data_IF_335120109872
#
_entry.id   IF_335120109872
#
_cell.length_a   1.000
_cell.length_b   1.000
_cell.length_c   1.000
_cell.angle_alpha   90.00
_cell.angle_beta   90.00
_cell.angle_gamma   90.00
#
_symmetry.space_group_name_H-M   'P 1'
#
loop_
_entity.id
_entity.type
_entity.pdbx_description
1 polymer ?
#
# COMPACT_ATOMS: atom_id res chain seq x y z
N UNK A 1 23.59 -15.75 -8.81
CA UNK A 1 23.11 -15.13 -7.13
C UNK A 1 22.15 -13.70 -7.36
N UNK A 2 20.73 -13.94 -6.95
CA UNK A 2 20.15 -12.48 -6.71
C UNK A 2 20.01 -11.85 -5.69
N UNK A 3 20.81 -11.33 -4.99
CA UNK A 3 21.15 -10.52 -4.28
C UNK A 3 19.72 -10.35 -3.58
N UNK A 4 19.12 -10.96 -2.47
CA UNK A 4 17.54 -10.51 -2.29
C UNK A 4 18.08 -9.76 -1.23
N UNK A 5 17.54 -8.26 -0.99
CA UNK A 5 17.54 -7.14 0.07
C UNK A 5 17.38 -7.65 1.22
N UNK A 6 17.87 -7.38 2.06
CA UNK A 6 17.80 -7.48 3.63
C UNK A 6 16.01 -6.97 4.10
N UNK A 7 15.67 -7.20 5.17
CA UNK A 7 14.46 -7.19 6.07
C UNK A 7 14.76 -5.88 6.66
N UNK A 8 14.01 -4.90 6.87
CA UNK A 8 14.30 -3.69 7.52
C UNK A 8 14.89 -4.14 9.01
N UNK A 9 15.67 -3.29 10.00
CA UNK A 9 15.84 -3.95 10.90
C UNK A 9 14.73 -3.69 12.23
N UNK A 10 14.18 -4.61 13.03
CA UNK A 10 13.32 -4.31 13.53
C UNK A 10 11.42 -4.90 13.03
N UNK A 11 11.65 -5.29 11.49
CA UNK A 11 10.47 -5.03 10.81
C UNK A 11 10.18 -7.14 11.45
N UNK A 12 11.18 -7.81 12.32
CA UNK A 12 10.29 -9.44 12.34
C UNK A 12 10.05 -8.94 13.65
N UNK A 13 10.96 -8.46 14.89
CA UNK A 13 10.23 -8.44 16.40
C UNK A 13 8.97 -7.32 16.22
N UNK A 14 8.70 -6.29 14.82
CA UNK A 14 7.60 -5.56 15.23
C UNK A 14 6.04 -7.08 14.73
N UNK A 15 6.33 -7.46 13.83
CA UNK A 15 5.71 -8.31 13.68
C UNK A 15 5.15 -9.79 14.48
N UNK A 16 6.51 -10.17 14.99
CA UNK A 16 6.21 -10.82 16.29
C UNK A 16 5.63 -10.28 17.52
N UNK A 17 5.96 -9.41 17.98
CA UNK A 17 4.63 -8.41 18.78
C UNK A 17 3.61 -8.29 18.67
N UNK A 18 3.16 -7.98 16.88
CA UNK A 18 1.78 -7.89 16.93
C UNK A 18 1.28 -8.97 16.75
N UNK A 19 2.04 -10.45 16.62
CA UNK A 19 1.53 -11.91 16.54
C UNK A 19 0.99 -11.76 18.30
N UNK A 20 2.34 -11.70 18.83
CA UNK A 20 2.01 -12.04 20.41
C UNK A 20 0.59 -11.10 21.15
N UNK A 21 0.71 -10.34 20.82
CA UNK A 21 -0.49 -9.12 21.05
C UNK A 21 -2.09 -9.28 20.16
N UNK A 22 -2.09 -10.40 19.87
CA UNK A 22 -3.67 -10.75 18.87
C UNK A 22 -3.66 -9.97 17.92
N UNK A 23 -2.58 -8.82 17.35
CA UNK A 23 -3.51 -7.99 16.40
C UNK A 23 -3.09 -8.28 15.48
N UNK A 24 -3.79 -8.69 14.27
CA UNK A 24 -3.58 -9.43 12.77
C UNK A 24 -2.84 -8.28 11.89
N UNK A 25 -1.74 -9.03 11.39
CA UNK A 25 -1.14 -8.31 10.71
C UNK A 25 -1.25 -8.96 8.85
N UNK A 26 -1.48 -7.82 7.93
CA UNK A 26 -1.56 -7.57 6.63
C UNK A 26 -0.71 -7.31 5.67
N UNK A 27 -0.47 -8.12 4.78
CA UNK A 27 0.64 -7.84 4.00
C UNK A 27 0.02 -7.07 2.34
N UNK A 28 -0.20 -6.12 2.21
CA UNK A 28 -0.61 -5.68 0.92
C UNK A 28 0.38 -5.64 -0.22
N UNK A 29 0.11 -6.30 -1.19
CA UNK A 29 0.95 -6.32 -2.27
C UNK A 29 0.45 -6.10 -4.11
N UNK A 30 -1.24 -6.22 -3.48
CA UNK A 30 -1.68 -5.38 -4.91
C UNK A 30 -1.43 -4.11 -5.20
N UNK A 31 -1.30 -2.88 -4.72
CA UNK A 31 -1.22 -2.22 -5.21
C UNK A 31 0.53 -1.11 -5.36
N UNK A 32 1.59 -2.22 -4.96
CA UNK A 32 2.97 -2.06 -4.77
C UNK A 32 3.21 -2.73 -6.48
N UNK A 33 4.17 -1.80 -7.06
CA UNK A 33 4.54 -1.81 -8.35
C UNK A 33 4.97 -2.92 -8.98
N UNK A 34 5.66 -3.96 -7.51
CA UNK A 34 7.05 -5.03 -7.95
C UNK A 34 6.50 -5.75 -6.50
N UNK A 35 5.19 -5.66 -5.56
CA UNK A 35 4.57 -6.34 -4.86
C UNK A 35 4.76 -7.57 -4.71
N UNK A 36 4.24 -8.73 -6.37
CA UNK A 36 4.53 -9.73 -6.11
C UNK A 36 5.98 -10.84 -6.59
N UNK A 37 6.23 -10.11 -7.23
CA UNK A 37 7.86 -10.45 -7.32
C UNK A 37 8.97 -10.24 -5.44
N UNK A 38 8.55 -9.35 -5.15
CA UNK A 38 9.26 -9.34 -3.80
C UNK A 38 8.38 -10.24 -2.46
N UNK A 39 7.07 -10.62 -2.38
CA UNK A 39 6.66 -11.58 -1.37
C UNK A 39 7.34 -12.41 -1.48
N UNK A 40 7.89 -13.24 -2.13
CA UNK A 40 8.82 -14.90 -2.47
C UNK A 40 9.80 -14.16 -1.56
N UNK A 41 11.10 -13.50 -2.09
CA UNK A 41 12.06 -12.71 -0.98
C UNK A 41 11.20 -12.76 0.45
N UNK A 42 10.31 -11.99 0.90
CA UNK A 42 9.95 -11.81 2.14
C UNK A 42 9.51 -13.24 2.95
N UNK A 43 8.64 -14.25 2.14
CA UNK A 43 8.68 -15.49 2.99
C UNK A 43 9.71 -15.73 2.95
N UNK A 44 10.88 -16.38 2.63
CA UNK A 44 11.84 -16.98 2.32
C UNK A 44 12.85 -16.05 3.36
N UNK A 45 12.24 -15.23 3.95
CA UNK A 45 13.32 -14.26 5.27
C UNK A 45 12.52 -14.49 6.60
N UNK A 46 11.29 -14.08 6.18
CA UNK A 46 10.42 -14.31 7.47
C UNK A 46 9.96 -16.05 7.97
N UNK A 47 10.34 -16.79 6.95
CA UNK A 47 10.20 -17.80 7.34
C UNK A 47 8.70 -18.95 7.03
N UNK A 48 8.37 -19.77 6.96
CA UNK A 48 7.00 -20.40 6.50
C UNK A 48 6.29 -20.08 7.97
N UNK A 49 6.55 -19.88 9.21
CA UNK A 49 5.84 -19.83 10.41
C UNK A 49 5.24 -18.83 10.89
N UNK A 50 6.38 -17.76 10.29
CA UNK A 50 5.52 -16.29 10.65
C UNK A 50 4.96 -16.37 9.37
N UNK A 51 5.05 -16.65 8.20
CA UNK A 51 3.89 -16.09 7.49
C UNK A 51 2.31 -16.83 7.51
N UNK A 52 2.84 -18.08 8.08
CA UNK A 52 0.93 -18.22 8.45
C UNK A 52 0.49 -17.65 9.34
N UNK A 53 1.44 -16.87 10.10
CA UNK A 53 0.20 -16.06 10.88
C UNK A 53 0.08 -14.29 10.35
N UNK A 54 0.31 -14.26 8.81
CA UNK A 54 0.30 -13.13 7.97
C UNK A 54 -0.59 -13.32 6.78
N UNK A 55 -1.08 -12.47 6.68
CA UNK A 55 -2.11 -12.44 5.29
C UNK A 55 -2.23 -11.77 4.31
N UNK A 56 -1.56 -12.00 3.19
CA UNK A 56 -1.38 -11.82 2.22
C UNK A 56 -2.12 -11.11 1.43
N UNK A 57 -2.34 -10.25 0.82
CA UNK A 57 -3.13 -9.42 -0.56
C UNK A 57 -2.42 -8.97 -1.87
N UNK A 58 -2.81 -9.63 -2.34
CA UNK A 58 -2.47 -9.68 -3.58
C UNK A 58 -3.49 -9.23 -4.58
N UNK A 59 -3.54 -9.18 -6.18
CA UNK A 59 -4.39 -8.49 -7.15
C UNK A 59 -5.89 -9.31 -7.12
N UNK A 60 -5.49 -10.83 -6.90
CA UNK A 60 -6.78 -11.97 -6.72
C UNK A 60 -7.29 -11.27 -5.84
N UNK A 61 -7.15 -11.24 -4.72
CA UNK A 61 -7.10 -11.34 -3.36
C UNK A 61 -8.16 -9.92 -3.42
N UNK A 62 -7.72 -9.00 -3.95
CA UNK A 62 -8.33 -7.69 -4.02
C UNK A 62 -9.53 -7.71 -5.01
N UNK A 63 -10.12 -8.62 -5.79
CA UNK A 63 -10.26 -8.84 -7.15
C UNK A 63 -11.63 -9.20 -6.27
N UNK A 64 -11.39 -10.80 -5.27
CA UNK A 64 -12.68 -11.11 -4.77
C UNK A 64 -13.01 -10.29 -3.52
N UNK A 65 -12.41 -9.41 -3.06
CA UNK A 65 -12.74 -8.60 -2.09
C UNK A 65 -13.98 -8.39 -2.07
N UNK A 66 -15.26 -8.04 -1.45
CA UNK A 66 -16.36 -6.93 -1.56
C UNK A 66 -16.75 -5.62 -2.12
N UNK A 67 -15.56 -5.04 -1.88
CA UNK A 67 -15.34 -3.99 -2.24
C UNK A 67 -14.84 -3.91 -4.01
N UNK A 68 -13.33 -4.80 -4.03
CA UNK A 68 -13.17 -5.31 -5.03
C UNK A 68 -14.23 -5.30 -6.53
N UNK A 69 -15.12 -6.16 -6.19
CA UNK A 69 -16.04 -6.60 -7.08
C UNK A 69 -17.37 -5.98 -7.79
N UNK A 70 -17.37 -4.41 -6.52
CA UNK A 70 -18.39 -3.84 -6.90
C UNK A 70 -17.57 -2.34 -8.28
N UNK A 71 -16.12 -2.60 -7.33
CA UNK A 71 -15.44 -1.41 -8.26
C UNK A 71 -14.23 -1.75 -9.46
N UNK A 72 -14.17 -2.54 -9.22
CA UNK A 72 -13.30 -3.92 -10.57
C UNK A 72 -14.13 -4.46 -11.68
N UNK A 73 -15.24 -4.55 -11.35
CA UNK A 73 -16.06 -5.18 -12.46
C UNK A 73 -16.41 -6.24 -12.66
N UNK A 74 -15.09 -7.33 -12.43
CA UNK A 74 -15.18 -8.57 -12.73
C UNK A 74 -16.39 -9.64 -12.28
N UNK A 75 -17.22 -8.69 -11.44
CA UNK A 75 -18.66 -9.52 -11.12
C UNK A 75 -19.78 -9.64 -11.53
N UNK A 76 -19.62 -8.34 -12.62
CA UNK A 76 -21.13 -7.92 -13.39
C UNK A 76 -20.41 -7.87 -14.81
N UNK A 77 -20.98 -8.29 -15.84
CA UNK A 77 -20.26 -8.14 -17.60
C UNK A 77 -20.01 -6.58 -17.35
N UNK A 78 -18.84 -6.29 -18.06
CA UNK A 78 -18.99 -4.55 -17.76
C UNK A 78 -19.02 -4.81 -19.16
N UNK A 79 -20.44 -3.74 -19.47
CA UNK A 79 -20.45 -2.96 -20.94
C UNK A 79 -19.32 -2.82 -21.57
N UNK A 80 -19.96 -2.91 -23.10
CA UNK A 80 -18.80 -2.30 -23.73
C UNK A 80 -18.62 -0.46 -23.88
N UNK A 81 -19.59 0.16 -23.37
CA UNK A 81 -19.44 1.33 -23.09
C UNK A 81 -18.35 1.47 -21.40
N UNK A 82 -18.44 1.11 -20.52
CA UNK A 82 -17.49 1.07 -19.57
C UNK A 82 -15.89 0.35 -19.64
N UNK A 83 -15.91 -0.31 -20.96
CA UNK A 83 -14.64 -1.00 -21.35
C UNK A 83 -13.90 0.77 -22.35
N UNK A 84 -14.85 0.91 -23.28
CA UNK A 84 -14.45 2.23 -23.86
C UNK A 84 -14.10 3.63 -23.15
N UNK A 85 -14.65 3.73 -22.02
CA UNK A 85 -14.42 4.77 -21.18
C UNK A 85 -13.07 4.36 -20.44
N UNK A 86 -12.98 3.30 -20.13
CA UNK A 86 -11.92 3.29 -19.65
C UNK A 86 -10.43 3.01 -20.18
N UNK A 87 -10.77 3.35 -21.56
CA UNK A 87 -9.53 3.08 -22.74
C UNK A 87 -9.43 4.45 -22.97
N UNK A 88 -10.45 5.22 -23.21
CA UNK A 88 -10.79 7.07 -23.25
C UNK A 88 -9.56 7.28 -22.08
N UNK A 89 -9.64 6.76 -20.80
CA UNK A 89 -9.39 7.19 -19.18
C UNK A 89 -7.86 7.10 -19.68
N UNK A 90 -7.39 6.24 -20.03
CA UNK A 90 -6.10 5.59 -20.28
C UNK A 90 -5.16 6.28 -20.91
N UNK A 91 -5.67 6.72 -22.67
CA UNK A 91 -4.89 7.48 -23.10
C UNK A 91 -5.38 8.96 -22.84
N UNK A 92 -5.69 9.17 -21.91
CA UNK A 92 -5.88 10.56 -21.61
C UNK A 92 -4.56 10.49 -20.78
N UNK A 93 -4.47 10.17 -19.51
CA UNK A 93 -3.53 9.79 -18.59
C UNK A 93 -2.06 9.63 -19.64
N UNK A 94 -2.01 8.92 -20.27
CA UNK A 94 -1.29 8.23 -20.97
C UNK A 94 -0.22 9.98 -21.74
N UNK A 95 -1.26 10.72 -22.29
CA UNK A 95 -0.50 12.35 -23.11
C UNK A 95 -0.31 12.99 -21.92
N UNK A 96 -1.14 13.26 -20.30
CA UNK A 96 -0.82 14.30 -19.78
C UNK A 96 0.73 13.76 -18.95
N UNK A 97 1.10 12.01 -18.81
CA UNK A 97 2.15 12.32 -18.41
C UNK A 97 3.08 12.24 -20.05
N UNK A 98 3.01 12.21 -20.62
CA UNK A 98 3.71 12.66 -22.14
C UNK A 98 4.48 14.14 -21.40
N UNK A 99 3.11 15.04 -20.82
CA UNK A 99 3.14 16.42 -21.10
C UNK A 99 4.22 17.08 -19.65
N UNK A 100 3.74 15.79 -18.83
CA UNK A 100 4.86 16.03 -18.06
C UNK A 100 6.23 15.73 -17.84
N UNK A 101 6.69 14.87 -18.68
CA UNK A 101 7.93 14.58 -18.53
C UNK A 101 8.56 15.92 -19.65
N UNK A 102 7.99 15.95 -20.37
CA UNK A 102 8.35 16.77 -21.63
C UNK A 102 8.62 18.26 -20.65
N UNK A 103 7.64 18.94 -19.89
CA UNK A 103 8.08 20.11 -18.97
C UNK A 103 8.83 19.63 -17.78
N UNK A 104 9.11 18.61 -17.46
CA UNK A 104 9.89 18.20 -16.55
C UNK A 104 11.54 18.56 -17.05
N UNK A 105 11.54 17.83 -18.18
CA UNK A 105 12.91 17.79 -19.15
C UNK A 105 13.55 19.63 -19.21
N UNK A 106 12.53 20.01 -19.60
CA UNK A 106 12.92 21.37 -19.77
C UNK A 106 13.14 22.16 -18.61
N UNK A 107 12.59 21.96 -17.55
CA UNK A 107 12.80 21.98 -16.26
C UNK A 107 14.01 21.53 -15.54
N UNK A 108 14.52 21.05 -16.12
CA UNK A 108 15.69 20.05 -15.72
C UNK A 108 15.76 19.33 -14.42
N UNK A 109 14.05 19.00 -14.08
CA UNK A 109 13.67 18.18 -12.81
C UNK A 109 13.42 17.01 -13.10
N UNK A 110 13.58 16.11 -12.08
CA UNK A 110 13.10 14.48 -12.09
C UNK A 110 12.31 14.67 -11.52
N UNK A 111 11.30 14.34 -12.13
CA UNK A 111 9.48 14.18 -11.47
C UNK A 111 8.86 12.77 -11.18
N UNK A 112 8.96 12.13 -10.00
CA UNK A 112 8.35 10.82 -9.81
C UNK A 112 7.21 11.68 -9.88
N UNK A 113 6.41 11.64 -11.03
CA UNK A 113 5.04 11.85 -11.07
C UNK A 113 4.08 10.61 -10.98
N UNK A 114 3.56 10.72 -9.51
CA UNK A 114 2.81 9.57 -9.72
C UNK A 114 1.06 10.09 -10.79
N UNK A 115 0.94 10.38 -11.02
CA UNK A 115 -0.12 10.78 -12.36
C UNK A 115 -0.83 9.03 -12.08
N UNK A 116 -0.50 8.57 -11.35
CA UNK A 116 -1.64 7.29 -11.04
C UNK A 116 -3.51 8.13 -10.98
N UNK A 117 -3.45 7.65 -12.42
CA UNK A 117 -4.81 8.27 -12.33
C UNK A 117 -6.11 8.09 -11.42
N UNK A 118 -7.22 8.48 -11.41
CA UNK A 118 -8.82 7.82 -10.53
C UNK A 118 -8.35 6.43 -10.65
N UNK A 119 -7.69 5.73 -11.23
CA UNK A 119 -7.68 4.02 -10.99
C UNK A 119 -6.41 4.19 -10.44
N UNK A 120 -5.29 4.56 -10.04
CA UNK A 120 -4.74 4.15 -9.29
C UNK A 120 -5.10 4.29 -7.59
N UNK A 121 -5.47 5.27 -7.70
CA UNK A 121 -6.29 5.56 -5.82
C UNK A 121 -6.92 4.59 -5.88
N UNK A 122 -7.93 4.69 -6.70
CA UNK A 122 -8.79 3.55 -6.97
C UNK A 122 -8.63 1.87 -6.26
N UNK A 123 -7.47 1.72 -7.03
CA UNK A 123 -6.40 -0.04 -6.93
C UNK A 123 -6.21 -0.10 -5.46
N UNK A 124 -6.04 1.49 -4.77
CA UNK A 124 -5.25 1.42 -3.32
C UNK A 124 -6.25 1.49 -2.69
N UNK A 125 -7.03 2.05 -2.91
CA UNK A 125 -8.61 2.05 -2.01
C UNK A 125 -9.15 0.28 -1.42
N UNK A 126 -9.29 0.05 -3.08
CA UNK A 126 -9.85 -1.20 -2.73
C UNK A 126 -8.65 -2.17 -2.06
N UNK A 127 -7.54 -2.10 -2.68
CA UNK A 127 -6.34 -3.02 -1.48
C UNK A 127 -6.55 -3.02 -0.22
N UNK A 128 -6.84 -1.74 0.18
CA UNK A 128 -6.98 -1.40 1.74
C UNK A 128 -7.92 -1.92 2.50
N UNK A 129 -9.51 -1.55 1.60
CA UNK A 129 -10.78 -2.44 2.18
C UNK A 129 -10.64 -3.53 1.93
N UNK A 130 -9.59 -4.35 1.16
CA UNK A 130 -9.48 -5.88 0.63
C UNK A 130 -9.08 -6.45 2.26
N UNK A 131 -7.50 -5.68 2.66
CA UNK A 131 -6.71 -5.93 3.57
C UNK A 131 -7.99 -6.09 4.94
N UNK A 132 -8.43 -5.06 5.13
CA UNK A 132 -9.29 -5.05 6.74
C UNK A 132 -10.21 -5.94 6.46
N UNK A 133 -10.84 -5.86 5.48
CA UNK A 133 -12.00 -7.69 4.96
C UNK A 133 -11.42 -8.80 5.51
N UNK A 134 -10.42 -9.02 4.46
CA UNK A 134 -9.18 -10.37 5.35
C UNK A 134 -8.97 -10.49 6.21
N UNK A 135 -8.37 -9.32 6.95
CA UNK A 135 -8.17 -9.32 8.53
C UNK A 135 -9.58 -9.51 9.31
N UNK A 136 -11.04 -9.16 8.83
CA UNK A 136 -12.41 -9.35 9.91
C UNK A 136 -12.04 -8.36 10.69
N UNK A 137 -11.90 -6.96 10.70
CA UNK A 137 -11.39 -6.04 11.52
C UNK A 137 -11.82 -4.62 10.42
N UNK A 138 -12.73 -3.53 11.02
CA UNK A 138 -13.50 -2.38 10.56
C UNK A 138 -12.36 -1.80 10.04
N UNK A 139 -12.24 -1.14 8.47
CA UNK A 139 -10.84 -0.15 8.33
C UNK A 139 -10.90 1.10 8.95
N UNK A 140 -11.76 1.57 10.23
CA UNK A 140 -11.40 2.79 11.33
C UNK A 140 -10.63 2.01 12.27
N UNK A 141 -10.45 0.34 12.74
CA UNK A 141 -9.43 -0.28 13.80
C UNK A 141 -8.47 -0.53 12.89
N UNK A 142 -7.68 -0.36 11.70
CA UNK A 142 -7.15 -0.70 10.83
C UNK A 142 -5.75 0.39 11.07
N UNK A 143 -4.37 0.43 11.31
CA UNK A 143 -3.42 1.45 11.00
C UNK A 143 -2.40 0.22 9.60
N UNK A 144 -3.10 1.75 9.03
CA UNK A 144 -1.82 1.42 7.92
C UNK A 144 -0.65 1.93 7.69
N UNK A 145 0.26 1.13 7.49
CA UNK A 145 2.25 1.49 7.72
C UNK A 145 2.61 1.31 6.21
N UNK A 146 2.75 2.46 6.47
CA UNK A 146 2.98 2.75 4.31
C UNK A 146 4.26 3.71 4.29
N UNK A 147 4.80 3.43 3.10
CA UNK A 147 6.20 4.42 2.91
C UNK A 147 5.78 5.23 1.33
N UNK A 148 4.58 5.15 1.04
CA UNK A 148 4.39 6.07 -0.14
C UNK A 148 3.43 6.60 0.11
N UNK A 149 3.60 7.68 -0.96
CA UNK A 149 2.59 8.78 -0.64
C UNK A 149 0.87 8.16 -1.28
N UNK A 150 0.83 7.46 -2.22
CA UNK A 150 0.06 6.98 -2.68
C UNK A 150 -1.08 5.94 -1.35
N UNK A 151 -0.18 5.23 -1.06
CA UNK A 151 -0.45 4.21 0.40
C UNK A 151 -1.15 5.41 1.33
N UNK A 152 -0.97 6.58 1.58
CA UNK A 152 -1.23 7.65 2.67
C UNK A 152 -2.12 8.18 1.64
N UNK A 153 -2.55 8.86 1.20
CA UNK A 153 -3.97 9.60 0.06
C UNK A 153 -5.03 8.24 -0.28
N UNK A 154 -4.69 6.91 0.20
CA UNK A 154 -5.69 5.94 -0.09
C UNK A 154 -6.38 5.87 1.25
N UNK A 155 -5.35 5.40 2.36
CA UNK A 155 -6.04 5.77 3.68
C UNK A 155 -6.54 6.78 4.12
N UNK A 156 -6.26 8.16 3.42
CA UNK A 156 -7.25 9.34 3.82
C UNK A 156 -8.79 9.37 3.46
N UNK A 157 -8.64 8.89 2.18
CA UNK A 157 -9.93 8.68 1.70
C UNK A 157 -10.94 7.63 1.93
N UNK A 158 -10.30 6.87 2.75
CA UNK A 158 -11.65 5.96 3.64
C UNK A 158 -11.08 6.07 5.36
N UNK A 159 -10.45 6.83 5.81
CA UNK A 159 -10.76 7.26 7.29
C UNK A 159 -9.61 5.98 7.61
N UNK A 160 -8.81 5.72 7.15
CA UNK A 160 -7.95 4.55 8.04
C UNK A 160 -6.89 5.18 8.50
N UNK A 161 -6.25 5.78 9.53
CA UNK A 161 -4.97 5.63 10.11
C UNK A 161 -3.65 5.12 9.45
N UNK A 162 -2.97 6.29 9.21
CA UNK A 162 -1.90 5.69 8.55
C UNK A 162 -0.89 6.26 9.14
N UNK A 163 0.54 5.42 9.53
CA UNK A 163 1.67 5.67 10.40
C UNK A 163 2.54 5.74 8.62
N UNK A 164 3.80 6.26 8.77
CA UNK A 164 4.75 6.04 7.36
C UNK A 164 6.24 6.13 8.08
N UNK A 165 6.44 4.89 7.43
CA UNK A 165 7.72 4.93 7.58
C UNK A 165 8.68 4.85 6.22
N UNK A 166 9.99 6.13 6.46
CA UNK A 166 10.48 6.78 5.33
C UNK A 166 11.45 5.39 5.24
N UNK A 167 11.78 5.48 3.70
CA UNK A 167 13.14 5.26 3.02
C UNK A 167 14.24 5.79 2.84
N UNK A 168 15.29 5.54 2.62
CA UNK A 168 16.09 6.48 1.82
C UNK A 168 15.87 7.75 0.74
N UNK A 169 15.14 6.19 0.01
CA UNK A 169 14.33 7.56 -1.54
C UNK A 169 12.75 8.30 -1.18
N UNK A 170 12.82 8.14 0.15
CA UNK A 170 11.60 9.50 0.73
C UNK A 170 11.86 9.74 1.78
N UNK A 171 13.47 10.28 2.38
CA UNK A 171 13.71 10.77 3.50
C UNK A 171 12.98 12.30 3.34
N UNK A 172 13.07 12.79 2.19
CA UNK A 172 12.86 14.29 2.16
C UNK A 172 11.50 14.00 1.48
N UNK A 173 10.49 13.16 1.59
CA UNK A 173 9.16 13.35 1.31
C UNK A 173 8.03 13.79 2.21
N UNK A 174 7.46 14.96 2.39
CA UNK A 174 6.17 14.98 2.62
C UNK A 174 5.30 13.99 2.97
N UNK A 175 4.71 13.76 3.76
CA UNK A 175 3.24 12.95 3.85
C UNK A 175 2.32 13.57 4.88
N UNK A 176 1.91 14.68 3.96
CA UNK A 176 0.26 15.29 4.67
C UNK A 176 -0.58 13.91 4.86
N UNK A 177 -1.51 14.29 5.78
CA UNK A 177 -2.72 13.23 6.00
C UNK A 177 -2.30 12.09 7.21
N UNK A 178 -0.79 11.81 7.07
CA UNK A 178 -0.27 10.66 7.98
C UNK A 178 -0.39 10.63 9.23
N UNK A 179 -0.91 10.15 10.48
CA UNK A 179 -0.58 10.83 11.70
C UNK A 179 0.83 10.61 12.35
N UNK A 180 1.57 10.11 11.73
CA UNK A 180 3.08 10.11 12.23
C UNK A 180 3.83 9.30 11.25
N UNK A 181 5.38 10.12 11.23
CA UNK A 181 6.46 9.75 10.39
C UNK A 181 7.41 8.79 11.50
N UNK A 182 7.92 7.82 11.35
CA UNK A 182 9.22 7.34 11.64
C UNK A 182 9.91 6.71 10.63
N UNK A 183 11.38 6.57 10.94
CA UNK A 183 12.60 6.16 10.03
C UNK A 183 12.88 4.77 10.66
N UNK A 184 11.98 3.78 11.06
CA UNK A 184 12.68 2.34 11.26
C UNK A 184 11.27 2.06 11.91
N UNK A 185 11.51 0.44 12.33
CA UNK A 185 10.70 -0.49 13.44
C UNK A 185 11.82 -0.45 14.36
N UNK A 186 10.76 -0.63 15.84
CA UNK A 186 11.70 -1.22 17.00
C UNK A 186 11.92 0.07 17.79
N UNK A 187 12.48 0.05 18.95
CA UNK A 187 13.09 1.17 19.97
C UNK A 187 12.55 2.38 20.10
N UNK A 188 13.04 3.22 19.33
CA UNK A 188 12.85 4.72 19.57
C UNK A 188 11.48 4.74 18.02
N UNK A 189 11.29 3.64 17.31
CA UNK A 189 10.90 4.55 16.30
C UNK A 189 9.31 3.42 16.54
N UNK A 190 8.82 2.92 15.32
CA UNK A 190 7.29 1.76 15.18
C UNK A 190 7.46 0.66 16.04
N UNK A 191 6.79 0.78 17.21
CA UNK A 191 6.55 -0.49 18.07
C UNK A 191 5.21 -0.39 17.97
N UNK A 192 4.58 -2.09 18.43
CA UNK A 192 2.79 -1.91 18.38
C UNK A 192 2.41 -1.25 19.39
N UNK A 193 3.04 -0.98 20.87
CA UNK A 193 2.70 0.17 21.88
C UNK A 193 2.77 1.28 21.43
N UNK A 194 3.23 2.28 20.54
CA UNK A 194 3.15 3.21 19.59
C UNK A 194 2.47 3.29 18.53
N UNK A 195 1.88 2.13 17.55
CA UNK A 195 0.56 2.51 17.26
C UNK A 195 -0.67 2.56 17.83
N UNK A 196 -0.84 1.83 19.05
CA UNK A 196 -1.73 2.26 19.83
C UNK A 196 -1.91 3.95 20.56
N UNK A 197 -0.91 4.46 21.12
CA UNK A 197 -1.05 5.38 21.30
C UNK A 197 -1.79 6.38 20.11
N UNK A 198 -0.62 6.22 19.09
CA UNK A 198 -1.31 7.14 17.47
C UNK A 198 -2.73 6.56 17.19
N UNK A 199 -3.21 5.60 17.35
CA UNK A 199 -4.93 5.56 17.13
C UNK A 199 -5.31 5.72 18.04
N UNK A 200 -5.63 5.86 19.32
CA UNK A 200 -6.07 6.79 20.24
C UNK A 200 -6.34 8.39 20.57
N UNK A 201 -5.48 9.08 19.45
CA UNK A 201 -5.30 10.73 19.50
C UNK A 201 -5.87 10.92 18.44
#
# INVERSE_FOLDING_TARGET
MSKTLPLRPGVEEFIDEACEEGVPVVMLTAYCKSGEKQVRSIIEKLGKDKMAKIKIIGIEEVKRSSYGQLVLGEGVASDLGEQLAKEARKAVSAEEQRIAKEVASILKLTVDIDTTSSEGLQNVVAALRAGAEYADVPVHNCVLVSGSLSGVAGAERIGMPCVVVRSSSTARAEFPGAKAIMDGFGGADLTISRLRQIQGS
#
